data_IF_732018871731
#
_entry.id   IF_732018871731
#
_cell.length_a   1.000
_cell.length_b   1.000
_cell.length_c   1.000
_cell.angle_alpha   90.00
_cell.angle_beta   90.00
_cell.angle_gamma   90.00
#
_symmetry.space_group_name_H-M   'P 1'
#
loop_
_entity.id
_entity.type
_entity.pdbx_description
1 polymer ?
#
# COMPACT_ATOMS: atom_id res chain seq x y z
N UNK A 1 -20.97 1.58 4.99
CA UNK A 1 -20.47 2.19 3.79
C UNK A 1 -19.02 0.68 3.82
N UNK A 2 -18.64 1.12 2.51
CA UNK A 2 -17.87 0.23 2.20
C UNK A 2 -16.56 0.92 2.77
N UNK A 3 -15.80 -0.13 2.85
CA UNK A 3 -13.97 0.39 3.00
C UNK A 3 -13.30 0.35 2.15
N UNK A 4 -13.02 1.31 1.92
CA UNK A 4 -11.31 0.99 0.76
C UNK A 4 -10.03 1.22 1.59
N UNK A 5 -9.43 0.27 0.70
CA UNK A 5 -7.88 0.39 1.33
C UNK A 5 -7.00 1.01 0.26
N UNK A 6 -6.31 1.59 0.21
CA UNK A 6 -5.11 2.42 -0.33
C UNK A 6 -3.73 1.21 -0.51
N UNK A 7 -3.09 0.90 -1.49
CA UNK A 7 -2.21 -0.50 -1.26
C UNK A 7 -1.22 0.73 -1.85
N UNK A 8 -0.04 0.59 -1.30
CA UNK A 8 1.02 1.77 -1.68
C UNK A 8 2.47 0.84 -1.80
N UNK A 9 2.53 0.28 -2.76
CA UNK A 9 3.87 -0.46 -2.95
C UNK A 9 4.88 0.40 -2.97
N UNK A 10 6.16 0.51 -2.16
CA UNK A 10 7.10 1.36 -2.03
C UNK A 10 8.66 0.40 -2.16
N UNK A 11 9.42 0.84 -3.06
CA UNK A 11 10.88 0.13 -3.57
C UNK A 11 11.69 1.19 -2.84
N UNK A 12 12.27 1.57 -2.54
CA UNK A 12 13.93 2.62 -2.08
C UNK A 12 12.94 4.01 -2.54
N UNK A 13 12.23 4.62 -1.52
CA UNK A 13 11.00 5.65 -1.50
C UNK A 13 11.38 6.14 -0.45
N UNK A 14 12.56 6.38 0.70
CA UNK A 14 12.44 6.96 1.92
C UNK A 14 12.66 8.10 1.62
N UNK A 15 12.79 8.90 0.40
CA UNK A 15 13.00 10.74 0.04
C UNK A 15 11.71 10.87 -0.36
N UNK A 16 10.11 9.94 -0.78
CA UNK A 16 9.15 10.47 -0.92
C UNK A 16 8.08 9.95 0.01
N UNK A 17 8.48 8.71 0.65
CA UNK A 17 7.15 7.73 1.10
C UNK A 17 6.55 9.15 2.09
N UNK A 18 7.28 9.98 2.94
CA UNK A 18 6.18 10.60 3.94
C UNK A 18 5.01 11.55 3.10
N UNK A 19 5.91 12.23 2.36
CA UNK A 19 5.17 13.12 1.30
C UNK A 19 3.85 12.72 0.72
N UNK A 20 4.11 11.80 0.05
CA UNK A 20 3.14 10.81 -0.45
C UNK A 20 1.92 10.44 0.50
N UNK A 21 2.74 9.61 1.42
CA UNK A 21 1.00 9.80 2.59
C UNK A 21 0.29 10.33 3.03
N UNK A 22 1.52 11.53 3.71
CA UNK A 22 0.90 12.82 3.92
C UNK A 22 -0.35 13.34 2.48
N UNK A 23 0.06 13.56 2.13
CA UNK A 23 -0.92 14.14 0.71
C UNK A 23 -2.05 13.09 0.22
N UNK A 24 -1.82 12.00 0.60
CA UNK A 24 -2.85 10.68 0.65
C UNK A 24 -3.62 11.09 1.65
N UNK A 25 -3.54 10.96 2.62
CA UNK A 25 -4.48 11.46 3.85
C UNK A 25 -5.11 12.79 4.15
N UNK A 26 -4.75 14.47 3.09
CA UNK A 26 -5.30 15.12 2.92
C UNK A 26 -5.67 15.07 1.50
N UNK A 27 -6.28 14.21 0.63
CA UNK A 27 -6.49 14.14 -0.44
C UNK A 27 -7.54 13.45 -0.22
N UNK A 28 -7.83 12.22 0.56
CA UNK A 28 -8.58 11.37 0.48
C UNK A 28 -8.47 11.02 2.09
N UNK A 29 -8.98 11.60 3.13
CA UNK A 29 -8.96 11.30 4.21
C UNK A 29 -10.15 10.46 4.84
N UNK A 30 -10.96 9.63 4.08
CA UNK A 30 -11.98 8.78 4.08
C UNK A 30 -11.26 7.19 3.69
N UNK A 31 -10.06 7.33 3.17
CA UNK A 31 -9.57 6.16 3.00
C UNK A 31 -8.71 5.46 4.08
N UNK A 32 -8.61 4.29 3.99
CA UNK A 32 -7.47 3.90 5.06
C UNK A 32 -6.19 3.44 4.14
N UNK A 33 -5.13 2.96 4.64
CA UNK A 33 -3.53 2.87 3.31
C UNK A 33 -3.33 1.62 4.58
N UNK A 34 -2.24 1.18 3.80
CA UNK A 34 -0.81 0.24 3.92
C UNK A 34 0.11 0.52 3.14
N UNK A 35 1.22 0.75 3.45
CA UNK A 35 2.66 0.65 2.74
C UNK A 35 3.07 -0.77 2.74
N UNK A 36 3.42 -1.46 1.58
CA UNK A 36 4.48 -2.45 1.20
C UNK A 36 5.58 -2.10 0.88
N UNK A 37 5.98 -2.57 2.21
CA UNK A 37 7.40 -2.06 1.92
C UNK A 37 8.21 -3.24 0.84
N UNK A 38 8.83 -3.33 -0.09
CA UNK A 38 8.90 -4.24 -1.00
C UNK A 38 10.59 -4.47 -0.88
N UNK A 39 11.11 -5.15 0.41
CA UNK A 39 12.68 -5.30 0.65
C UNK A 39 13.73 -4.20 0.17
N UNK A 40 13.26 -2.59 0.34
CA UNK A 40 14.33 -1.96 0.22
C UNK A 40 15.01 -1.73 0.82
N UNK A 41 16.51 -1.45 0.06
CA UNK A 41 17.57 -1.50 0.49
C UNK A 41 18.04 0.15 2.09
N UNK A 42 17.07 1.03 1.07
CA UNK A 42 17.58 2.05 1.75
C UNK A 42 16.84 2.09 3.18
N UNK A 43 16.01 3.39 3.73
CA UNK A 43 15.71 3.59 4.91
C UNK A 43 14.40 3.72 4.81
N UNK A 44 13.87 3.40 3.78
CA UNK A 44 12.07 3.27 3.78
C UNK A 44 11.75 2.87 5.10
N UNK A 45 11.77 1.88 4.98
CA UNK A 45 10.96 1.23 6.42
C UNK A 45 11.11 2.07 7.57
N UNK A 46 12.51 2.39 8.20
CA UNK A 46 12.83 2.88 9.28
C UNK A 46 11.71 4.64 9.05
N UNK A 47 11.78 5.46 8.09
CA UNK A 47 10.81 6.40 7.77
C UNK A 47 9.53 6.14 7.69
N UNK A 48 9.01 5.06 7.94
CA UNK A 48 7.57 4.67 7.87
C UNK A 48 7.29 4.22 9.81
N UNK A 49 8.31 3.88 10.01
CA UNK A 49 8.00 3.57 11.55
C UNK A 49 8.25 5.14 12.37
N UNK A 50 9.25 5.48 11.90
CA UNK A 50 9.23 7.02 12.89
C UNK A 50 7.95 7.94 11.94
N UNK A 51 7.19 7.47 11.23
CA UNK A 51 6.12 8.56 10.81
C UNK A 51 4.61 8.05 11.44
N UNK A 52 5.13 6.52 11.73
CA UNK A 52 3.88 5.98 12.61
C UNK A 52 3.18 5.35 11.37
N UNK A 53 3.05 5.05 10.26
CA UNK A 53 2.58 4.81 9.08
C UNK A 53 2.40 3.53 9.23
N UNK A 54 1.14 3.14 8.67
CA UNK A 54 0.53 1.61 8.41
C UNK A 54 1.64 0.99 7.29
N UNK A 55 2.49 -0.36 8.15
CA UNK A 55 3.62 -0.99 7.34
C UNK A 55 3.02 -2.35 7.35
N UNK A 56 3.49 -2.93 6.07
CA UNK A 56 3.58 -4.41 6.15
C UNK A 56 5.49 -4.21 5.26
N UNK A 57 6.27 -5.16 6.04
CA UNK A 57 7.74 -4.62 5.80
C UNK A 57 7.83 -6.40 5.62
N UNK A 58 8.26 -6.14 4.08
CA UNK A 58 8.82 -7.54 3.16
C UNK A 58 10.72 -7.77 3.32
N UNK A 59 10.53 -9.17 3.99
CA UNK A 59 12.03 -9.28 4.22
C UNK A 59 12.79 -9.34 2.59
N UNK A 60 12.25 -9.60 1.71
CA UNK A 60 12.91 -9.64 0.43
C UNK A 60 12.10 -8.93 -0.93
N UNK A 61 12.27 -8.60 -1.85
CA UNK A 61 12.31 -7.58 -3.06
C UNK A 61 11.14 -8.93 -4.00
N UNK A 62 10.01 -8.47 -3.74
CA UNK A 62 8.90 -9.60 -4.36
C UNK A 62 8.42 -9.19 -6.01
N UNK A 63 8.98 -7.88 -6.41
CA UNK A 63 8.54 -7.06 -7.09
C UNK A 63 7.39 -6.24 -7.02
N UNK A 64 6.52 -5.45 -7.83
CA UNK A 64 5.60 -4.71 -7.72
C UNK A 64 4.21 -5.46 -7.73
N UNK A 65 4.31 -6.45 -8.48
CA UNK A 65 3.01 -7.46 -8.53
C UNK A 65 3.31 -7.88 -7.48
N UNK A 66 3.83 -8.64 -7.04
CA UNK A 66 4.24 -9.41 -5.52
C UNK A 66 4.09 -8.66 -4.22
N UNK A 67 4.52 -7.05 -4.48
CA UNK A 67 4.38 -6.32 -3.15
C UNK A 67 2.41 -5.87 -3.45
N UNK A 68 1.38 -5.55 -4.45
CA UNK A 68 0.21 -5.45 -4.47
C UNK A 68 -0.48 -6.82 -4.06
N UNK A 69 -0.05 -8.18 -4.41
CA UNK A 69 -0.56 -9.40 -4.15
C UNK A 69 -0.75 -9.53 -2.86
N UNK A 70 0.46 -8.83 -1.96
CA UNK A 70 0.59 -9.08 -0.37
C UNK A 70 -0.31 -8.06 0.41
N UNK A 71 -0.75 -6.38 -0.21
CA UNK A 71 -1.50 -6.16 -0.04
C UNK A 71 -3.03 -6.48 -0.14
N UNK A 72 -3.09 -6.97 -1.21
CA UNK A 72 -4.64 -7.76 -1.72
C UNK A 72 -5.03 -8.58 -0.72
N UNK A 73 -3.75 -9.59 -0.04
CA UNK A 73 -4.48 -10.71 0.96
C UNK A 73 -4.52 -9.63 2.25
N UNK A 74 -3.74 -8.54 2.25
CA UNK A 74 -4.15 -7.89 3.81
C UNK A 74 -5.72 -7.34 3.92
N UNK A 75 -6.00 -6.65 2.71
CA UNK A 75 -7.53 -5.74 2.51
C UNK A 75 -8.22 -7.05 2.39
N UNK A 76 -8.47 -8.38 1.78
CA UNK A 76 -8.87 -9.28 2.16
C UNK A 76 -9.45 -10.45 3.90
N UNK A 77 -8.31 -10.00 4.34
CA UNK A 77 -8.08 -10.41 5.53
C UNK A 77 -8.58 -9.50 6.70
N UNK A 78 -8.68 -8.22 6.71
CA UNK A 78 -9.34 -7.10 7.01
C UNK A 78 -10.36 -6.87 6.70
N UNK A 79 -11.23 -7.39 5.94
CA UNK A 79 -12.88 -7.12 5.44
C UNK A 79 -12.84 -5.76 4.44
N UNK A 80 -11.98 -5.33 3.88
CA UNK A 80 -11.86 -4.07 3.11
C UNK A 80 -12.89 -4.66 1.56
N UNK A 81 -13.38 -4.25 1.05
CA UNK A 81 -14.21 -4.17 0.01
C UNK A 81 -13.56 -3.84 -1.08
N UNK A 82 -12.93 -2.63 -1.08
CA UNK A 82 -12.48 -2.67 -2.76
C UNK A 82 -11.04 -2.26 -2.44
N UNK A 83 -10.14 -2.15 -3.09
CA UNK A 83 -8.50 -1.72 -2.78
C UNK A 83 -8.08 -0.94 -4.46
N UNK A 84 -6.91 -0.09 -3.94
CA UNK A 84 -6.90 0.90 -4.91
C UNK A 84 -5.02 0.43 -4.60
N UNK A 85 -4.58 0.55 -5.90
CA UNK A 85 -2.77 0.47 -5.56
C UNK A 85 -2.58 2.27 -6.31
N UNK A 86 -1.56 2.52 -5.89
CA UNK A 86 -1.26 3.89 -5.76
C UNK A 86 0.38 4.21 -5.68
N UNK A 87 0.98 4.30 -6.36
CA UNK A 87 2.00 4.65 -6.46
C UNK A 87 3.31 5.57 -5.44
N UNK A 88 4.04 4.90 -4.82
CA UNK A 88 5.14 5.32 -3.60
C UNK A 88 5.77 6.58 -4.38
N UNK A 89 5.59 6.68 -5.54
CA UNK A 89 6.41 7.69 -5.85
C UNK A 89 5.61 9.17 -6.24
N UNK A 90 4.13 8.83 -6.14
CA UNK A 90 3.37 9.51 -5.73
C UNK A 90 2.37 10.09 -7.67
N UNK A 91 3.14 9.31 -8.45
CA UNK A 91 3.09 9.87 -9.93
C UNK A 91 2.19 9.09 -10.74
N UNK A 92 1.33 7.97 -10.17
CA UNK A 92 0.07 7.40 -10.87
C UNK A 92 -1.09 7.88 -10.17
N UNK A 93 -2.24 7.94 -11.16
CA UNK A 93 -3.14 8.03 -10.21
C UNK A 93 -4.31 6.64 -10.12
N UNK A 94 -4.43 6.55 -8.77
CA UNK A 94 -5.07 5.11 -8.13
C UNK A 94 -6.20 4.43 -9.08
N UNK A 95 -6.50 3.30 -9.47
CA UNK A 95 -7.10 2.94 -10.07
C UNK A 95 -7.63 1.61 -8.88
N UNK A 96 -8.77 1.71 -8.79
CA UNK A 96 -10.08 0.69 -8.22
C UNK A 96 -9.94 -0.22 -8.74
N UNK A 97 -9.94 -1.51 -7.70
CA UNK A 97 -9.53 -2.77 -7.81
C UNK A 97 -10.85 -3.76 -6.79
N UNK A 98 -11.59 -4.02 -6.89
CA UNK A 98 -12.73 -4.91 -6.26
C UNK A 98 -12.06 -5.31 -5.56
N UNK A 99 -11.76 -5.55 -4.30
CA UNK A 99 -11.13 -7.11 -3.70
C UNK A 99 -12.52 -8.34 -3.69
N UNK A 100 -12.58 -8.87 -3.73
CA UNK A 100 -13.65 -10.13 -3.96
C UNK A 100 -12.93 -11.65 -3.31
N UNK A 101 -13.46 -12.20 -2.52
CA UNK A 101 -13.66 -13.50 -2.45
C UNK A 101 -12.43 -14.32 -3.36
N UNK A 102 -13.46 -14.41 -4.67
CA UNK A 102 -13.02 -15.07 -5.82
C UNK A 102 -11.29 -14.93 -6.52
N UNK A 103 -11.49 -13.50 -6.53
CA UNK A 103 -10.41 -12.75 -6.72
C UNK A 103 -9.17 -13.12 -6.07
N UNK A 104 -9.03 -13.11 -4.85
CA UNK A 104 -8.07 -13.54 -4.15
C UNK A 104 -7.91 -15.48 -3.73
N UNK A 105 -9.02 -15.91 -4.46
CA UNK A 105 -8.92 -17.37 -4.25
C UNK A 105 -7.96 -18.31 -5.51
N UNK A 106 -8.33 -17.64 -6.78
CA UNK A 106 -7.25 -17.53 -7.81
C UNK A 106 -5.73 -17.72 -7.80
N UNK A 107 -5.63 -16.74 -6.50
CA UNK A 107 -3.61 -16.80 -6.18
C UNK A 107 -3.73 -17.68 -5.16
#
# INVERSE_FOLDING_TARGET
MDKVLVIIPAYNEALNIERVVTGLQEEYPIFDYVIVNDGSADETAAVCRRCGFHLIDLPVNLGLAGAFQTGLKYAYRKGYRYAIQFDGDGQHRPEYIAVSYTHLRAH
#
